data_IF_438968861879
#
_entry.id   IF_438968861879
#
_cell.length_a   1.000
_cell.length_b   1.000
_cell.length_c   1.000
_cell.angle_alpha   90.00
_cell.angle_beta   90.00
_cell.angle_gamma   90.00
#
_symmetry.space_group_name_H-M   'P 1'
#
loop_
_entity.id
_entity.type
_entity.pdbx_description
1 polymer ?
#
# COMPACT_ATOMS: atom_id res chain seq x y z
N UNK A 1 -12.64 -15.95 0.44
CA UNK A 1 -12.62 -15.58 -0.70
C UNK A 1 -12.71 -16.31 -1.64
N UNK A 2 -13.32 -16.43 -2.98
CA UNK A 2 -13.60 -17.12 -4.28
C UNK A 2 -11.85 -17.21 -4.79
N UNK A 3 -11.94 -18.22 -5.53
CA UNK A 3 -10.33 -18.40 -6.35
C UNK A 3 -10.91 -17.76 -7.98
N UNK A 4 -10.30 -16.20 -8.49
CA UNK A 4 -10.52 -16.09 -9.63
C UNK A 4 -10.54 -17.17 -11.01
N UNK A 5 -11.45 -17.41 -11.93
CA UNK A 5 -11.38 -18.56 -12.91
C UNK A 5 -10.45 -17.44 -14.12
N UNK A 6 -10.00 -18.25 -15.22
CA UNK A 6 -8.95 -17.87 -16.13
C UNK A 6 -9.92 -16.41 -17.38
N UNK A 7 -11.00 -16.42 -17.19
CA UNK A 7 -11.96 -15.79 -17.76
C UNK A 7 -12.33 -14.79 -16.98
N UNK A 8 -11.93 -14.62 -15.87
CA UNK A 8 -12.48 -13.54 -14.59
C UNK A 8 -11.12 -12.88 -14.60
N UNK A 9 -9.88 -12.72 -14.53
CA UNK A 9 -8.74 -12.82 -14.38
C UNK A 9 -8.35 -11.56 -16.28
N UNK A 10 -9.06 -12.70 -17.32
CA UNK A 10 -8.65 -12.37 -18.28
C UNK A 10 -9.75 -10.36 -18.19
N UNK A 11 -10.99 -10.48 -17.75
CA UNK A 11 -11.71 -9.56 -18.03
C UNK A 11 -11.59 -8.24 -16.94
N UNK A 12 -10.31 -9.09 -15.83
CA UNK A 12 -10.00 -7.86 -14.59
C UNK A 12 -8.91 -6.84 -15.28
N UNK A 13 -8.51 -7.42 -16.72
CA UNK A 13 -7.13 -6.26 -17.25
C UNK A 13 -7.53 -4.60 -17.69
N UNK A 14 -7.13 -3.79 -17.34
CA UNK A 14 -7.62 -2.59 -17.27
C UNK A 14 -8.67 -2.22 -16.82
N UNK A 15 -9.35 -2.85 -15.80
CA UNK A 15 -10.41 -1.95 -14.85
C UNK A 15 -9.71 -1.66 -13.51
N UNK A 16 -10.43 -1.22 -12.84
CA UNK A 16 -9.54 -0.27 -11.53
C UNK A 16 -10.38 -0.73 -10.77
N UNK A 17 -9.48 -0.94 -9.23
CA UNK A 17 -9.70 -1.37 -8.21
C UNK A 17 -10.05 0.29 -7.30
N UNK A 18 -11.04 0.58 -6.80
CA UNK A 18 -11.64 1.39 -5.76
C UNK A 18 -10.37 1.45 -4.38
N UNK A 19 -10.42 2.51 -4.29
CA UNK A 19 -9.22 3.63 -3.09
C UNK A 19 -10.09 3.31 -2.03
N UNK A 20 -9.50 1.99 -0.95
CA UNK A 20 -10.15 1.90 0.53
C UNK A 20 -9.77 3.52 1.52
N UNK A 21 -10.29 4.32 1.72
CA UNK A 21 -9.89 6.08 2.05
C UNK A 21 -10.89 6.13 3.01
N UNK A 22 -10.58 6.76 4.17
CA UNK A 22 -11.41 7.71 4.88
C UNK A 22 -10.37 8.95 5.30
N UNK A 23 -11.24 10.01 5.95
CA UNK A 23 -10.67 10.83 6.49
C UNK A 23 -9.48 10.40 7.51
N UNK A 24 -8.31 11.22 7.92
CA UNK A 24 -7.35 11.67 9.30
C UNK A 24 -6.77 9.91 9.69
N UNK A 25 -6.92 9.21 8.68
CA UNK A 25 -5.87 7.96 9.03
C UNK A 25 -4.68 8.00 9.69
N UNK A 26 -4.50 6.95 10.38
CA UNK A 26 -2.77 6.84 10.44
C UNK A 26 -2.05 6.53 9.21
N UNK A 27 -2.43 5.66 8.49
CA UNK A 27 -1.17 4.71 7.43
C UNK A 27 -2.79 4.69 6.30
N UNK A 28 -2.12 5.55 5.08
CA UNK A 28 -2.28 4.64 3.87
C UNK A 28 -1.57 4.30 3.18
N UNK A 29 -1.78 3.11 2.65
CA UNK A 29 -0.66 2.43 2.45
C UNK A 29 -1.09 2.35 0.59
N UNK A 30 -0.55 2.39 -0.06
CA UNK A 30 -0.36 2.57 -1.55
C UNK A 30 0.62 1.43 -1.89
N UNK A 31 0.09 0.74 -3.11
CA UNK A 31 0.67 -0.36 -3.74
C UNK A 31 1.08 0.71 -5.01
N UNK A 32 1.49 -0.62 -6.28
CA UNK A 32 1.98 0.38 -7.38
C UNK A 32 0.81 0.03 -7.98
N UNK A 33 -0.22 -1.24 -8.55
CA UNK A 33 -0.99 -1.19 -8.79
C UNK A 33 -1.64 -2.29 -8.57
N UNK A 34 -3.36 -2.11 -8.94
CA UNK A 34 -3.99 -3.60 -9.01
C UNK A 34 -3.86 -4.92 -10.24
N UNK A 35 -2.95 -6.42 -9.30
CA UNK A 35 -2.61 -7.40 -9.77
C UNK A 35 -4.32 -8.02 -10.54
N UNK A 36 -4.26 -8.73 -11.37
CA UNK A 36 -5.55 -9.14 -12.15
C UNK A 36 -6.28 -9.95 -10.89
N UNK A 37 -5.37 -10.27 -9.87
CA UNK A 37 -6.49 -11.24 -8.64
C UNK A 37 -6.91 -9.85 -8.08
N UNK A 38 -6.07 -9.03 -7.76
CA UNK A 38 -7.39 -8.03 -7.03
C UNK A 38 -7.88 -7.32 -7.38
N UNK A 39 -7.73 -7.08 -8.84
CA UNK A 39 -9.19 -6.46 -9.56
C UNK A 39 -10.13 -7.18 -9.55
N UNK A 40 -10.31 -9.09 -10.03
CA UNK A 40 -10.91 -9.62 -10.26
C UNK A 40 -11.83 -9.73 -9.13
N UNK A 41 -11.16 -9.89 -7.79
CA UNK A 41 -12.15 -10.11 -6.53
C UNK A 41 -12.31 -8.63 -5.97
N UNK A 42 -11.98 -7.51 -6.07
CA UNK A 42 -12.55 -6.36 -5.76
C UNK A 42 -11.49 -6.05 -4.20
N UNK A 43 -10.45 -6.60 -4.11
CA UNK A 43 -9.59 -6.37 -2.74
C UNK A 43 -8.21 -6.32 -2.77
N UNK A 44 -7.89 -5.94 -2.26
CA UNK A 44 -6.22 -5.39 -2.16
C UNK A 44 -5.17 -6.09 -1.82
N UNK A 45 -4.06 -6.49 -2.23
CA UNK A 45 -3.23 -7.43 -2.47
C UNK A 45 -4.14 -8.62 -2.15
N UNK A 46 -4.86 -9.17 -3.09
CA UNK A 46 -5.33 -10.43 -2.45
C UNK A 46 -4.76 -12.08 -3.32
N UNK A 47 -3.97 -11.38 -4.24
CA UNK A 47 -3.13 -12.82 -5.09
C UNK A 47 -2.27 -13.63 -4.29
N UNK A 48 -2.43 -15.07 -3.73
CA UNK A 48 -1.85 -15.88 -3.02
C UNK A 48 -0.72 -15.83 -3.08
N UNK A 49 0.53 -15.48 -1.81
CA UNK A 49 1.82 -15.24 -1.76
C UNK A 49 1.85 -13.90 -1.39
N UNK A 50 1.55 -12.80 -2.31
CA UNK A 50 1.48 -11.65 -1.36
C UNK A 50 1.46 -11.88 -0.27
N UNK A 51 2.63 -11.28 0.28
CA UNK A 51 2.84 -10.94 2.08
C UNK A 51 2.49 -9.62 2.60
N UNK A 52 1.82 -9.03 1.83
CA UNK A 52 1.23 -7.66 2.84
C UNK A 52 0.28 -8.18 3.82
N UNK A 53 -0.48 -8.49 4.01
CA UNK A 53 -1.49 -8.98 4.55
C UNK A 53 -0.27 -9.80 6.27
N UNK A 54 0.09 -10.82 5.67
CA UNK A 54 1.11 -11.09 7.05
C UNK A 54 1.98 -10.12 7.26
N UNK A 55 2.49 -9.32 7.07
CA UNK A 55 3.50 -8.72 6.84
C UNK A 55 2.77 -7.57 7.86
N UNK A 56 1.46 -7.22 7.79
CA UNK A 56 0.60 -6.15 8.43
C UNK A 56 0.26 -6.76 9.78
N UNK A 57 -0.30 -7.85 9.69
CA UNK A 57 -0.14 -8.49 10.83
C UNK A 57 0.84 -9.08 11.77
N UNK A 58 1.71 -9.28 11.18
CA UNK A 58 3.16 -9.14 11.94
C UNK A 58 3.91 -7.90 12.63
N UNK A 59 3.64 -7.10 11.70
CA UNK A 59 4.24 -5.49 12.42
C UNK A 59 3.28 -4.84 13.68
N UNK A 60 2.16 -5.62 14.18
CA UNK A 60 1.05 -5.58 15.00
C UNK A 60 0.07 -4.22 14.45
N UNK A 61 -0.17 -4.50 13.50
CA UNK A 61 -0.98 -2.94 12.75
C UNK A 61 -2.59 -3.76 13.16
N UNK A 62 -2.27 -5.04 12.64
CA UNK A 62 -3.99 -5.75 12.77
C UNK A 62 -3.71 -6.73 13.91
N UNK A 63 -4.89 -6.80 14.50
CA UNK A 63 -4.68 -7.75 15.94
C UNK A 63 -4.86 -9.23 15.68
N UNK A 64 -5.31 -9.75 14.34
CA UNK A 64 -5.26 -10.83 13.84
C UNK A 64 -4.74 -10.90 12.39
N UNK A 65 -4.52 -12.26 12.00
CA UNK A 65 -3.97 -12.16 10.20
C UNK A 65 -5.70 -11.84 9.94
N UNK A 66 -5.66 -10.72 9.10
CA UNK A 66 -6.82 -10.39 7.90
C UNK A 66 -7.04 -11.16 6.72
N UNK A 67 -7.89 -11.57 5.95
CA UNK A 67 -8.06 -11.83 5.28
C UNK A 67 -8.56 -10.61 3.79
N UNK A 68 -8.03 -10.85 3.10
CA UNK A 68 -8.08 -9.23 2.05
C UNK A 68 -9.26 -9.22 1.92
N UNK A 69 -10.76 -9.97 1.84
CA UNK A 69 -12.37 -9.79 1.95
C UNK A 69 -12.63 -9.05 2.99
N UNK A 70 -11.57 -8.96 4.08
CA UNK A 70 -11.68 -8.24 5.41
C UNK A 70 -11.51 -6.56 5.59
N UNK A 71 -10.69 -6.30 4.39
CA UNK A 71 -9.88 -5.07 4.38
C UNK A 71 -10.80 -3.91 4.89
N UNK A 72 -12.00 -3.48 4.50
CA UNK A 72 -12.95 -3.11 5.44
C UNK A 72 -12.92 -2.41 7.26
N UNK A 73 -12.54 -3.30 7.29
CA UNK A 73 -12.02 -3.27 9.09
C UNK A 73 -10.74 -2.41 9.22
N UNK A 74 -10.05 -2.21 8.42
CA UNK A 74 -9.04 -1.47 8.38
C UNK A 74 -9.38 -0.20 8.47
N UNK A 75 -10.37 0.19 8.19
CA UNK A 75 -10.75 1.68 8.54
C UNK A 75 -10.94 1.96 9.61
N UNK A 76 -11.49 1.30 10.80
CA UNK A 76 -11.67 0.73 11.98
C UNK A 76 -10.38 1.50 12.89
N UNK A 77 -9.23 0.86 12.01
CA UNK A 77 -7.99 0.68 13.21
C UNK A 77 -6.96 2.36 12.36
N UNK A 78 -7.65 3.15 11.25
CA UNK A 78 -6.99 4.39 11.08
C UNK A 78 -6.33 3.18 9.90
N UNK A 79 -6.58 2.87 9.12
CA UNK A 79 -5.42 2.27 8.35
C UNK A 79 -6.62 2.20 6.66
N UNK A 80 -5.76 2.75 5.68
CA UNK A 80 -6.38 2.79 3.97
C UNK A 80 -5.38 1.87 3.17
N UNK A 81 -6.15 2.08 1.99
CA UNK A 81 -5.04 1.36 1.00
C UNK A 81 -5.52 1.95 -0.34
N UNK A 82 -5.23 2.73 -1.26
CA UNK A 82 -5.17 3.26 -2.54
C UNK A 82 -3.67 2.26 -3.47
N UNK A 83 -3.57 2.66 -4.77
CA UNK A 83 -2.37 2.49 -5.56
C UNK A 83 -1.75 3.94 -6.42
N UNK A 84 -0.84 3.85 -6.31
CA UNK A 84 -0.16 4.99 -7.21
C UNK A 84 -1.06 4.94 -8.74
N UNK A 85 -0.76 3.45 -9.61
CA UNK A 85 -1.55 3.69 -11.22
C UNK A 85 -2.79 2.43 -10.42
N UNK A 86 -4.18 3.25 -11.12
CA UNK A 86 -5.45 2.11 -10.57
C UNK A 86 -5.82 1.26 -11.75
N UNK A 87 -5.25 1.18 -13.05
CA UNK A 87 -5.28 -0.24 -13.92
C UNK A 87 -4.56 -1.20 -13.61
N UNK A 88 -5.50 -1.97 -13.59
CA UNK A 88 -4.71 -3.42 -13.24
C UNK A 88 -4.03 -4.09 -14.32
N UNK A 89 -2.98 -4.97 -14.04
CA UNK A 89 -2.22 -5.43 -15.35
C UNK A 89 -1.50 -6.66 -14.80
N UNK A 90 -1.44 -7.54 -15.51
CA UNK A 90 -0.63 -9.10 -15.19
C UNK A 90 0.29 -9.13 -14.35
N UNK A 91 1.56 -7.80 -15.11
CA UNK A 91 2.51 -7.48 -14.85
C UNK A 91 2.69 -5.56 -14.08
N UNK A 92 3.69 -5.48 -13.66
CA UNK A 92 4.27 -4.35 -13.20
C UNK A 92 4.72 -3.64 -14.49
N UNK A 93 5.70 -4.41 -15.24
CA UNK A 93 6.38 -4.13 -16.27
C UNK A 93 5.26 -3.60 -17.35
N UNK A 94 4.35 -3.40 -17.67
CA UNK A 94 3.08 -2.87 -18.57
C UNK A 94 2.74 -1.55 -18.51
N UNK A 95 3.28 -1.65 -16.97
CA UNK A 95 3.10 0.10 -16.64
C UNK A 95 4.24 1.27 -17.63
N UNK A 96 3.76 2.24 -17.86
CA UNK A 96 4.61 2.97 -18.46
C UNK A 96 4.77 4.38 -17.49
N UNK A 97 6.51 4.70 -17.45
CA UNK A 97 6.76 5.86 -17.07
C UNK A 97 5.38 7.11 -16.86
N UNK A 98 5.10 7.60 -17.52
CA UNK A 98 3.79 8.61 -17.73
C UNK A 98 2.67 7.88 -16.46
N UNK A 99 1.93 6.99 -16.86
CA UNK A 99 1.23 6.42 -16.05
C UNK A 99 1.76 6.20 -14.67
N UNK A 100 2.73 5.85 -14.15
CA UNK A 100 3.63 6.76 -12.42
C UNK A 100 3.82 8.16 -12.49
N UNK A 101 3.89 8.90 -13.33
CA UNK A 101 3.99 10.39 -13.13
C UNK A 101 2.49 10.65 -13.11
N UNK A 102 1.41 9.97 -13.97
CA UNK A 102 0.08 10.96 -13.71
C UNK A 102 -1.02 10.24 -12.17
N UNK A 103 -0.37 8.76 -11.80
CA UNK A 103 -0.46 7.69 -10.94
C UNK A 103 0.13 8.58 -9.47
N UNK A 104 0.96 9.78 -9.40
CA UNK A 104 1.70 10.54 -8.41
C UNK A 104 0.87 11.47 -7.99
N UNK A 105 0.55 11.95 -9.53
CA UNK A 105 -0.33 13.28 -9.27
C UNK A 105 -1.86 13.32 -8.68
N UNK A 106 -2.55 12.06 -9.14
CA UNK A 106 -3.35 11.43 -8.29
C UNK A 106 -3.51 11.31 -7.08
N UNK A 107 -2.22 10.53 -6.94
CA UNK A 107 -2.14 10.02 -5.15
C UNK A 107 -1.72 11.53 -4.31
N UNK A 108 -1.30 12.54 -4.85
CA UNK A 108 -0.80 13.71 -4.16
C UNK A 108 -2.18 14.25 -3.66
N UNK A 109 -3.36 13.87 -4.91
CA UNK A 109 -4.53 14.69 -4.45
C UNK A 109 -5.28 14.02 -3.64
N UNK A 110 -5.18 12.67 -3.35
CA UNK A 110 -5.82 11.59 -2.61
C UNK A 110 -5.44 11.93 -1.07
N UNK A 111 -4.04 12.46 -0.93
CA UNK A 111 -3.45 12.46 -0.07
C UNK A 111 -4.04 13.66 0.44
N UNK A 112 -3.74 14.80 -0.18
CA UNK A 112 -3.98 15.90 0.44
C UNK A 112 -5.71 16.30 0.60
N UNK A 113 -6.71 14.90 0.17
CA UNK A 113 -8.44 15.48 0.36
C UNK A 113 -8.11 14.62 1.64
N UNK A 114 -7.73 13.76 1.86
CA UNK A 114 -7.88 12.67 3.20
C UNK A 114 -7.13 12.89 4.01
N UNK A 115 -5.69 13.36 4.06
CA UNK A 115 -5.03 14.00 5.29
C UNK A 115 -4.59 12.65 5.96
N UNK A 116 -3.93 11.84 5.42
CA UNK A 116 -3.47 10.79 6.38
C UNK A 116 -2.08 11.37 7.39
N UNK A 117 -1.66 10.71 8.21
CA UNK A 117 -0.68 11.04 9.32
C UNK A 117 0.91 10.26 8.14
N UNK A 118 0.67 9.17 7.74
CA UNK A 118 1.53 8.38 6.63
C UNK A 118 1.25 8.41 5.56
N UNK A 119 1.87 8.68 4.25
CA UNK A 119 1.38 7.72 3.24
C UNK A 119 2.91 6.79 2.90
N UNK A 120 2.09 5.58 2.81
CA UNK A 120 3.21 4.40 3.08
C UNK A 120 3.21 3.68 1.24
N UNK A 121 4.42 4.10 0.60
CA UNK A 121 4.38 3.90 -0.93
C UNK A 121 5.13 2.24 -1.15
N UNK A 122 4.28 1.42 -1.09
CA UNK A 122 4.91 -0.09 -1.34
C UNK A 122 5.50 -0.53 -2.64
N UNK A 123 6.75 0.56 -2.63
CA UNK A 123 7.75 -0.34 -3.92
C UNK A 123 8.25 0.90 -4.08
N UNK A 124 9.29 1.00 -4.33
CA UNK A 124 10.72 1.77 -3.93
C UNK A 124 10.85 1.91 -5.23
N UNK A 125 10.48 1.39 -6.54
CA UNK A 125 10.85 1.66 -8.45
C UNK A 125 9.47 2.66 -8.20
N UNK A 126 8.15 2.78 -7.70
CA UNK A 126 7.27 2.50 -8.01
C UNK A 126 7.44 4.48 -7.66
N UNK A 127 7.47 4.35 -6.23
CA UNK A 127 7.89 5.61 -5.90
C UNK A 127 8.93 6.66 -6.31
N UNK A 128 10.36 6.14 -6.71
CA UNK A 128 11.05 6.53 -7.64
C UNK A 128 10.69 7.07 -8.92
N UNK A 129 9.82 6.46 -9.50
CA UNK A 129 9.36 6.73 -11.23
C UNK A 129 8.09 8.11 -10.53
N UNK A 130 7.23 7.98 -9.37
CA UNK A 130 5.71 8.67 -9.20
C UNK A 130 6.51 9.82 -8.70
N UNK A 131 7.31 9.77 -8.13
CA UNK A 131 7.76 11.20 -7.38
C UNK A 131 9.11 11.64 -8.11
N UNK A 132 9.58 11.45 -9.23
CA UNK A 132 11.02 12.09 -9.54
C UNK A 132 12.20 11.75 -8.73
N UNK A 133 12.06 10.77 -7.67
CA UNK A 133 12.84 10.88 -6.78
C UNK A 133 13.81 9.94 -6.52
N UNK A 134 14.55 9.59 -7.68
CA UNK A 134 15.69 8.49 -7.48
C UNK A 134 16.81 7.84 -6.64
N UNK A 135 16.89 8.64 -5.96
CA UNK A 135 17.94 8.29 -4.91
C UNK A 135 16.94 7.42 -3.80
N UNK A 136 15.70 7.74 -3.47
CA UNK A 136 14.78 7.07 -2.73
C UNK A 136 15.10 6.00 -2.14
N UNK A 137 15.14 5.39 -0.57
CA UNK A 137 15.54 4.52 -0.38
C UNK A 137 14.36 3.82 0.82
N UNK A 138 14.03 2.41 1.62
CA UNK A 138 13.05 1.77 1.75
C UNK A 138 13.48 2.84 3.20
N UNK A 139 12.03 3.48 3.86
CA UNK A 139 12.57 3.80 5.28
C UNK A 139 11.64 5.25 5.34
N UNK A 140 11.39 6.17 6.50
CA UNK A 140 11.19 7.58 6.27
C UNK A 140 11.26 8.65 5.32
N UNK A 141 10.91 9.20 4.41
CA UNK A 141 11.35 10.44 3.52
C UNK A 141 11.38 11.74 4.10
N UNK A 142 12.43 12.71 3.50
CA UNK A 142 12.54 13.70 4.07
C UNK A 142 11.21 14.60 3.57
N UNK A 143 10.51 14.26 2.04
CA UNK A 143 9.43 14.67 1.61
C UNK A 143 8.44 14.59 2.19
N UNK A 144 7.74 15.61 2.21
CA UNK A 144 5.35 15.34 2.88
C UNK A 144 4.83 16.03 1.43
N UNK A 145 3.67 15.74 1.98
CA UNK A 145 2.63 15.63 0.87
C UNK A 145 1.42 16.70 1.65
N UNK A 146 2.07 18.04 1.58
CA UNK A 146 1.24 18.78 2.85
C UNK A 146 1.82 18.29 4.45
N UNK A 147 1.27 17.73 5.14
CA UNK A 147 1.50 17.74 6.57
C UNK A 147 1.95 16.10 6.46
N UNK A 148 0.82 15.25 5.51
CA UNK A 148 0.99 14.17 5.24
C UNK A 148 3.21 13.77 5.49
N UNK A 149 3.25 13.03 6.20
CA UNK A 149 4.45 12.25 6.00
C UNK A 149 4.98 11.09 4.99
N UNK A 150 5.89 10.50 4.65
CA UNK A 150 5.89 9.82 3.78
C UNK A 150 7.11 8.84 4.14
N UNK A 151 6.64 7.68 3.90
CA UNK A 151 7.24 6.08 3.85
C UNK A 151 7.36 5.23 2.89
N UNK A 152 8.62 4.74 2.19
CA UNK A 152 8.75 3.71 1.34
C UNK A 152 8.76 2.13 2.16
N UNK A 153 8.12 1.76 1.97
CA UNK A 153 8.09 0.16 1.54
C UNK A 153 8.60 -0.89 0.72
N UNK A 154 9.20 -1.84 1.19
CA UNK A 154 9.49 -2.85 0.20
C UNK A 154 8.56 -3.76 -0.56
N UNK A 155 8.71 -4.08 -1.48
CA UNK A 155 7.22 -5.15 -2.28
C UNK A 155 7.19 -6.37 -1.80
N UNK A 156 6.27 -6.26 -1.23
CA UNK A 156 5.56 -7.70 -1.06
C UNK A 156 4.80 -8.68 -1.39
N UNK A 157 4.71 -8.77 -3.10
CA UNK A 157 5.15 -9.49 -3.77
C UNK A 157 6.03 -10.96 -3.50
N UNK A 158 5.42 -11.86 -3.27
CA UNK A 158 5.87 -12.84 -3.59
C UNK A 158 7.07 -13.42 -4.49
N UNK A 159 7.12 -12.56 -5.64
CA UNK A 159 8.03 -12.41 -6.85
C UNK A 159 9.79 -12.00 -5.74
N UNK A 160 9.26 -11.03 -5.16
CA UNK A 160 10.61 -10.43 -4.73
C UNK A 160 11.27 -11.25 -3.45
N UNK A 161 12.41 -11.90 -4.13
CA UNK A 161 13.39 -12.77 -3.47
C UNK A 161 14.25 -12.26 -2.58
N UNK A 162 14.10 -10.75 -2.55
CA UNK A 162 15.20 -9.94 -2.16
C UNK A 162 14.65 -9.43 -0.42
N UNK A 163 13.17 -9.11 -0.39
CA UNK A 163 12.64 -8.83 1.05
C UNK A 163 11.75 -10.69 1.31
N UNK A 164 12.12 -10.81 2.59
CA UNK A 164 11.29 -11.88 3.27
C UNK A 164 10.76 -11.49 4.35
N UNK A 165 9.23 -11.95 4.77
CA UNK A 165 8.41 -12.05 5.26
C UNK A 165 8.84 -11.28 6.90
N UNK A 166 9.67 -11.78 7.13
CA UNK A 166 10.35 -11.01 8.36
C UNK A 166 10.74 -9.37 8.50
N UNK A 167 11.36 -9.68 7.66
CA UNK A 167 11.91 -8.03 7.18
C UNK A 167 11.05 -6.91 6.54
N UNK A 168 9.84 -7.54 6.11
CA UNK A 168 8.73 -6.59 5.57
C UNK A 168 8.24 -6.54 6.85
N UNK A 169 7.74 -7.28 7.69
CA UNK A 169 7.32 -7.20 8.96
C UNK A 169 8.24 -6.13 9.80
N UNK A 170 9.43 -6.35 10.10
CA UNK A 170 10.45 -5.31 10.56
C UNK A 170 9.82 -4.15 10.58
N UNK A 171 9.89 -3.67 8.94
CA UNK A 171 10.05 -2.43 8.29
C UNK A 171 8.54 -1.38 8.55
N UNK A 172 7.70 -2.36 8.39
CA UNK A 172 6.05 -2.03 8.93
C UNK A 172 6.42 -1.81 10.38
N UNK A 173 6.42 -2.43 11.09
CA UNK A 173 6.78 -2.19 12.63
C UNK A 173 7.31 -1.31 12.81
N UNK A 174 8.27 -0.52 12.29
CA UNK A 174 8.57 0.50 12.42
C UNK A 174 8.36 1.94 11.68
N UNK A 175 7.01 1.40 10.58
CA UNK A 175 6.33 2.75 10.38
C UNK A 175 5.17 3.25 11.56
N UNK A 176 4.64 1.81 11.41
CA UNK A 176 3.59 1.29 12.95
C UNK A 176 4.37 2.36 14.12
N UNK A 177 5.21 1.85 14.56
CA UNK A 177 5.92 2.78 15.72
C UNK A 177 5.86 4.19 15.68
N UNK A 178 6.83 4.99 14.10
CA UNK A 178 6.32 6.39 14.09
C UNK A 178 4.87 7.08 14.25
N UNK A 179 4.09 5.83 13.32
CA UNK A 179 2.90 6.61 13.09
C UNK A 179 1.68 6.42 14.48
N UNK A 180 1.95 5.07 15.19
CA UNK A 180 1.37 5.69 17.19
C UNK A 180 1.99 6.42 17.65
N UNK A 181 0.66 7.74 18.02
CA UNK A 181 0.78 8.78 19.04
C UNK A 181 2.27 8.50 20.16
N UNK A 182 3.29 9.17 20.44
CA UNK A 182 3.90 9.11 21.57
C UNK A 182 3.25 9.39 23.08
N UNK A 183 2.94 8.02 23.42
CA UNK A 183 1.85 7.83 25.05
C UNK A 183 2.38 9.08 25.76
N UNK A 184 1.85 10.21 26.35
CA UNK A 184 2.40 10.81 27.24
C UNK A 184 2.75 10.08 28.67
N UNK A 185 4.27 10.54 29.30
CA UNK A 185 4.43 9.83 30.38
C UNK A 185 3.22 9.99 31.27
N UNK A 186 2.89 8.80 31.75
CA UNK A 186 1.50 8.80 32.69
C UNK A 186 2.20 9.57 33.67
N UNK A 187 1.55 10.81 34.24
CA UNK A 187 1.33 11.26 35.46
C UNK A 187 1.08 10.52 36.66
N UNK A 188 2.05 9.60 37.38
CA UNK A 188 1.89 9.14 38.64
C UNK A 188 1.85 10.16 39.73
#
# INVERSE_FOLDING_TARGET
>A
MHKPSKAELAAAHGTVLDDLVAPELNVLFCGINPGLWSAATGFHFARPGNRFWPALHLSGFTPRLFDASEQKLLLGLGLGITNVVARATARADELTPTEFVEGGKRLVSVVLKYRPKFLAVVGVGAYRTAFAAPKAVVGPQEATIGETRVWVLPNPSGLNAHWQLPALAEEFGRLRAAASPSRPPRRS
#
